data_IF_557618344318
#
_entry.id   IF_557618344318
#
_cell.length_a   1.000
_cell.length_b   1.000
_cell.length_c   1.000
_cell.angle_alpha   90.00
_cell.angle_beta   90.00
_cell.angle_gamma   90.00
#
_symmetry.space_group_name_H-M   'P 1'
#
loop_
_entity.id
_entity.type
_entity.pdbx_description
1 polymer ?
#
# COMPACT_ATOMS: atom_id res chain seq x y z
N UNK A 1 1.83 -8.31 8.06
CA UNK A 1 2.91 -9.08 9.17
C UNK A 1 4.12 -9.06 9.34
N UNK A 2 4.44 -8.53 10.34
CA UNK A 2 5.79 -8.67 11.06
C UNK A 2 6.77 -9.61 11.30
N UNK A 3 7.55 -10.30 10.77
CA UNK A 3 8.15 -11.55 11.09
C UNK A 3 9.50 -11.63 11.30
N UNK A 4 10.54 -10.09 11.82
CA UNK A 4 11.83 -10.08 12.70
C UNK A 4 12.55 -8.98 11.49
N UNK A 5 13.08 -8.98 11.76
CA UNK A 5 14.48 -7.71 11.02
C UNK A 5 15.03 -8.45 9.92
N UNK A 6 15.04 -9.79 9.58
CA UNK A 6 14.97 -11.03 8.80
C UNK A 6 14.23 -11.59 7.54
N UNK A 7 13.01 -11.15 8.00
CA UNK A 7 12.17 -11.25 7.27
C UNK A 7 11.17 -10.51 7.44
N UNK A 8 10.97 -9.86 5.73
CA UNK A 8 10.10 -8.54 5.22
C UNK A 8 8.80 -8.62 6.26
N UNK A 9 8.02 -7.63 5.91
CA UNK A 9 6.78 -7.37 5.81
C UNK A 9 6.29 -7.86 4.52
N UNK A 10 4.95 -8.78 4.69
CA UNK A 10 4.47 -9.44 3.87
C UNK A 10 2.77 -9.32 3.42
N UNK A 11 2.39 -9.58 2.14
CA UNK A 11 1.32 -9.39 1.89
C UNK A 11 0.45 -10.69 2.07
N UNK A 12 -0.54 -10.32 3.06
CA UNK A 12 -1.39 -10.95 3.18
C UNK A 12 -3.24 -11.16 2.23
N UNK A 13 -4.01 -11.94 2.32
CA UNK A 13 -5.33 -11.72 1.67
C UNK A 13 -6.13 -12.54 2.50
N UNK A 14 -7.68 -12.02 2.35
CA UNK A 14 -8.63 -12.71 3.02
C UNK A 14 -9.99 -12.31 2.64
N UNK A 15 -10.64 -13.30 2.57
CA UNK A 15 -12.09 -13.14 2.66
C UNK A 15 -12.95 -11.88 2.93
N UNK A 16 -13.74 -11.07 2.79
CA UNK A 16 -14.13 -9.72 2.98
C UNK A 16 -15.08 -10.07 4.44
N UNK A 17 -15.17 -11.25 4.80
CA UNK A 17 -15.82 -11.81 6.20
C UNK A 17 -14.54 -12.86 6.91
N UNK A 18 -13.42 -12.16 7.18
CA UNK A 18 -12.52 -12.52 7.79
C UNK A 18 -12.04 -13.58 7.47
N UNK A 19 -12.39 -14.61 6.44
CA UNK A 19 -12.11 -16.14 6.73
C UNK A 19 -10.94 -16.22 5.44
N UNK A 20 -10.28 -17.55 5.24
CA UNK A 20 -9.49 -17.73 4.19
C UNK A 20 -8.13 -16.54 4.02
N UNK A 21 -7.14 -16.60 5.35
CA UNK A 21 -6.48 -15.88 5.31
C UNK A 21 -5.48 -16.50 4.90
N UNK A 22 -4.51 -16.22 4.20
CA UNK A 22 -3.95 -16.60 3.13
C UNK A 22 -2.91 -16.14 2.30
N UNK A 23 -1.46 -16.05 2.82
CA UNK A 23 0.04 -15.01 2.26
C UNK A 23 -0.25 -15.09 0.87
N UNK A 24 -0.42 -14.19 0.43
CA UNK A 24 -0.28 -13.50 -0.68
C UNK A 24 1.07 -13.42 -1.39
N UNK A 25 2.40 -12.76 -0.88
CA UNK A 25 3.61 -12.42 -1.57
C UNK A 25 4.44 -11.81 -0.80
N UNK A 26 5.84 -12.24 -0.51
CA UNK A 26 6.99 -11.66 -0.08
C UNK A 26 7.39 -12.49 1.49
N UNK A 27 6.74 -13.51 1.77
CA UNK A 27 7.27 -14.28 2.70
C UNK A 27 9.06 -14.68 2.94
N UNK A 28 9.98 -14.62 1.91
CA UNK A 28 11.17 -15.32 2.03
C UNK A 28 12.27 -13.72 1.46
N UNK A 29 11.40 -12.96 0.96
CA UNK A 29 11.85 -11.76 0.30
C UNK A 29 12.17 -10.95 1.36
N UNK A 30 13.81 -10.67 1.15
CA UNK A 30 14.67 -9.71 1.94
C UNK A 30 14.91 -8.48 1.44
N UNK A 31 14.76 -8.36 0.47
CA UNK A 31 14.36 -6.85 -0.58
C UNK A 31 13.84 -6.99 -1.49
N UNK A 32 12.76 -5.87 -1.50
CA UNK A 32 12.62 -5.13 -0.06
C UNK A 32 12.19 -5.71 0.91
N UNK A 33 12.48 -4.80 2.16
CA UNK A 33 12.46 -5.37 3.35
C UNK A 33 10.99 -5.16 3.77
N UNK A 34 9.94 -4.60 3.48
CA UNK A 34 8.85 -4.62 2.81
C UNK A 34 8.19 -4.18 2.12
N UNK A 35 6.50 -4.93 2.01
CA UNK A 35 5.65 -4.66 1.22
C UNK A 35 3.69 -3.69 2.37
N UNK A 36 4.14 -2.29 1.72
CA UNK A 36 3.07 -1.84 2.53
C UNK A 36 2.20 -1.19 1.54
N UNK A 37 1.10 -0.85 1.96
CA UNK A 37 -0.30 -0.38 1.53
C UNK A 37 -0.59 -0.69 0.15
N UNK A 38 -0.77 -1.69 0.14
CA UNK A 38 -1.02 -2.81 -1.13
C UNK A 38 -2.68 -2.68 -1.45
N UNK A 39 -2.19 -2.21 -2.98
CA UNK A 39 -3.85 -2.19 -3.78
C UNK A 39 -3.63 -2.81 -4.93
N UNK A 40 -4.97 -3.56 -5.39
CA UNK A 40 -5.26 -4.38 -6.40
C UNK A 40 -5.54 -2.85 -7.65
N UNK A 41 -4.61 -3.39 -8.91
CA UNK A 41 -4.73 -2.52 -9.89
C UNK A 41 -6.02 -2.93 -10.25
N UNK A 42 -7.13 -1.71 -11.07
CA UNK A 42 -7.75 -2.22 -11.61
C UNK A 42 -8.19 -2.87 -13.20
N UNK A 43 -8.11 -4.00 -13.36
CA UNK A 43 -8.96 -4.97 -14.41
C UNK A 43 -7.68 -6.01 -14.66
N UNK A 44 -6.68 -5.89 -13.31
CA UNK A 44 -5.22 -6.50 -13.93
C UNK A 44 -5.58 -7.64 -12.30
N UNK A 45 -4.39 -8.62 -12.57
CA UNK A 45 -3.58 -9.40 -11.37
C UNK A 45 -2.72 -8.55 -10.72
N UNK A 46 -2.33 -7.57 -11.16
CA UNK A 46 -0.96 -6.98 -10.60
C UNK A 46 -1.68 -6.20 -9.30
N UNK A 47 -0.72 -6.10 -8.47
CA UNK A 47 -0.75 -4.94 -7.30
C UNK A 47 0.32 -4.17 -7.44
N UNK A 48 -0.12 -2.86 -7.24
CA UNK A 48 0.83 -1.72 -6.16
C UNK A 48 1.03 -1.82 -5.21
N UNK A 49 1.86 -1.51 -4.41
CA UNK A 49 2.49 -1.56 -3.00
C UNK A 49 3.44 -0.10 -3.33
N UNK A 50 3.51 0.37 -1.46
CA UNK A 50 5.02 1.19 -1.39
C UNK A 50 6.30 -0.56 -1.01
N UNK A 51 7.48 -0.19 -1.47
CA UNK A 51 8.56 -1.23 -1.05
C UNK A 51 9.84 -0.42 0.02
N UNK A 52 9.55 -0.47 1.03
CA UNK A 52 10.31 0.13 1.74
C UNK A 52 11.37 -1.02 3.01
N UNK A 53 11.69 0.05 4.10
CA UNK A 53 12.64 -0.40 4.67
C UNK A 53 12.17 -1.61 5.91
N UNK A 54 12.55 -1.98 6.83
CA UNK A 54 11.82 -2.77 8.08
C UNK A 54 11.39 -1.71 9.11
N UNK A 55 12.69 -0.71 9.54
CA UNK A 55 12.15 -0.05 10.68
C UNK A 55 11.77 1.41 9.99
N UNK A 56 11.61 2.40 9.07
CA UNK A 56 10.92 3.73 8.80
C UNK A 56 9.68 3.21 8.52
N UNK A 57 8.85 4.07 8.85
CA UNK A 57 7.85 4.28 8.48
C UNK A 57 7.20 3.55 7.17
N UNK A 58 5.68 3.93 6.77
CA UNK A 58 5.53 2.98 5.41
C UNK A 58 5.97 3.89 4.20
N UNK A 59 7.33 4.49 4.12
CA UNK A 59 7.22 5.55 2.97
C UNK A 59 8.41 4.43 2.13
N UNK A 60 8.82 4.34 0.93
CA UNK A 60 10.23 3.95 0.20
C UNK A 60 9.30 4.37 -1.36
N UNK A 61 10.19 3.03 -2.24
CA UNK A 61 9.49 3.04 -3.79
C UNK A 61 8.27 2.92 -3.95
N UNK A 62 7.97 2.80 -5.25
CA UNK A 62 6.45 2.45 -5.76
C UNK A 62 6.89 1.22 -6.32
N UNK A 63 6.16 0.50 -6.10
CA UNK A 63 6.94 -0.92 -7.54
C UNK A 63 5.03 -1.80 -7.23
N UNK A 64 5.04 -2.90 -8.38
CA UNK A 64 4.55 -3.64 -8.51
C UNK A 64 4.51 -5.14 -8.40
N UNK A 65 4.04 -5.84 -7.83
CA UNK A 65 4.02 -7.11 -7.76
C UNK A 65 2.99 -8.00 -8.91
N UNK A 66 3.28 -9.05 -8.73
CA UNK A 66 2.99 -10.42 -9.84
C UNK A 66 2.52 -11.38 -9.43
N UNK A 67 1.22 -11.41 -8.45
CA UNK A 67 0.98 -12.77 -7.72
C UNK A 67 0.64 -14.22 -8.51
N UNK A 68 0.63 -14.03 -9.48
CA UNK A 68 0.28 -14.89 -10.27
C UNK A 68 1.55 -15.49 -10.92
N UNK A 69 2.96 -15.04 -10.68
CA UNK A 69 4.10 -15.84 -10.97
C UNK A 69 4.47 -16.29 -10.24
N UNK A 70 4.09 -16.33 -8.81
CA UNK A 70 4.46 -16.87 -7.50
C UNK A 70 4.59 -15.86 -6.26
N UNK A 71 4.34 -16.98 -4.96
CA UNK A 71 4.42 -15.92 -3.38
C UNK A 71 5.75 -15.42 -3.34
N UNK A 72 6.73 -16.22 -3.94
CA UNK A 72 8.47 -16.11 -3.40
C UNK A 72 9.57 -15.64 -4.86
N UNK A 73 8.39 -15.06 -6.21
CA UNK A 73 9.21 -15.00 -7.46
C UNK A 73 9.86 -13.59 -6.96
N UNK A 74 11.20 -13.32 -6.88
CA UNK A 74 12.25 -12.68 -6.80
C UNK A 74 11.97 -11.22 -7.34
N UNK A 75 12.69 -10.21 -7.72
CA UNK A 75 12.57 -9.20 -8.43
C UNK A 75 12.70 -9.48 -9.96
N UNK A 76 11.95 -8.77 -11.19
CA UNK A 76 12.13 -9.49 -12.48
C UNK A 76 10.95 -10.34 -12.90
N UNK A 77 10.42 -10.82 -11.71
CA UNK A 77 10.00 -12.39 -12.22
C UNK A 77 8.13 -11.93 -11.34
N UNK A 78 9.03 -11.53 -9.40
CA UNK A 78 7.66 -11.22 -9.13
C UNK A 78 7.46 -10.24 -8.92
N UNK A 79 8.41 -9.04 -9.00
CA UNK A 79 7.70 -7.63 -8.97
C UNK A 79 9.02 -6.60 -9.73
N UNK A 80 8.33 -5.24 -9.65
CA UNK A 80 9.67 -4.77 -10.16
C UNK A 80 9.49 -3.53 -9.72
N UNK A 81 10.15 -2.08 -9.54
CA UNK A 81 10.06 -0.83 -8.55
C UNK A 81 9.94 -0.28 -10.21
N UNK A 82 8.71 0.91 -10.02
CA UNK A 82 8.36 1.60 -10.79
C UNK A 82 9.26 3.15 -10.76
N UNK A 83 9.48 3.46 -9.21
CA UNK A 83 10.36 4.63 -8.94
C UNK A 83 11.95 3.52 -8.11
N UNK A 84 12.76 4.47 -8.56
CA UNK A 84 14.64 4.11 -8.20
C UNK A 84 14.92 5.09 -8.09
N UNK A 85 14.70 6.33 -7.34
CA UNK A 85 15.40 7.18 -6.64
C UNK A 85 15.38 6.80 -5.44
N UNK A 86 14.92 6.12 -4.40
CA UNK A 86 14.91 5.77 -3.09
C UNK A 86 15.31 4.53 -2.98
N UNK A 87 16.55 4.36 -2.21
CA UNK A 87 17.04 3.03 -1.55
C UNK A 87 15.85 2.01 -1.17
N UNK A 88 15.92 0.65 -1.81
CA UNK A 88 15.05 0.02 -1.23
C UNK A 88 14.84 -0.84 -0.37
N UNK A 89 15.93 -0.80 0.53
CA UNK A 89 16.69 -0.84 2.55
C UNK A 89 17.32 0.17 2.55
N UNK A 90 16.99 0.40 3.72
CA UNK A 90 17.70 1.38 4.49
C UNK A 90 17.16 1.12 5.80
N UNK A 91 18.32 0.89 6.93
CA UNK A 91 17.97 0.28 8.34
C UNK A 91 17.67 1.38 8.90
N UNK A 92 17.88 2.90 9.21
CA UNK A 92 18.13 3.56 10.18
C UNK A 92 17.44 5.01 9.69
N UNK A 93 16.89 5.48 8.72
CA UNK A 93 16.62 6.84 8.60
C UNK A 93 16.26 7.19 7.25
N UNK A 94 15.26 6.22 6.36
CA UNK A 94 14.84 6.83 5.60
C UNK A 94 13.08 7.15 5.54
N UNK A 95 12.70 8.47 6.24
CA UNK A 95 11.54 8.87 7.02
C UNK A 95 10.59 9.56 4.75
N UNK A 96 11.55 9.68 4.29
CA UNK A 96 11.05 9.73 2.58
C UNK A 96 10.63 8.79 1.68
N UNK A 97 9.87 9.42 0.79
CA UNK A 97 9.70 8.36 -0.07
C UNK A 97 8.55 8.35 -0.50
N UNK A 98 8.10 7.84 -1.24
CA UNK A 98 6.31 7.43 -1.78
C UNK A 98 5.38 6.84 -1.02
N UNK A 99 4.45 7.28 -0.70
CA UNK A 99 3.52 6.56 0.30
C UNK A 99 1.91 6.26 -0.42
N UNK A 100 1.00 5.30 0.11
CA UNK A 100 -0.23 5.33 -0.12
C UNK A 100 -0.25 5.09 -1.49
N UNK A 101 0.22 4.39 -2.69
CA UNK A 101 -0.25 4.55 -3.91
C UNK A 101 -1.94 4.10 -4.23
N UNK A 102 -1.97 4.32 -4.99
CA UNK A 102 -3.82 4.40 -5.32
C UNK A 102 -4.03 4.28 -7.08
N UNK A 103 -4.18 2.71 -7.41
CA UNK A 103 -3.86 3.19 -9.18
C UNK A 103 -5.08 3.50 -9.83
N UNK A 104 -5.46 4.35 -10.77
CA UNK A 104 -6.08 4.95 -11.51
C UNK A 104 -6.70 4.28 -12.60
N UNK A 105 -5.68 3.48 -12.97
CA UNK A 105 -5.84 2.52 -14.36
C UNK A 105 -4.21 2.11 -14.21
N UNK A 106 -4.14 0.84 -14.85
CA UNK A 106 -3.26 -0.42 -15.06
C UNK A 106 -1.59 0.30 -15.14
N UNK A 107 -1.35 1.62 -15.28
CA UNK A 107 -0.36 2.31 -15.54
C UNK A 107 -0.01 3.74 -14.94
N UNK A 108 -1.00 3.89 -14.20
CA UNK A 108 -1.61 5.74 -13.62
C UNK A 108 -2.22 5.25 -12.44
N UNK A 109 -0.95 5.67 -11.49
CA UNK A 109 -1.11 5.83 -10.39
C UNK A 109 -1.42 7.33 -9.32
N UNK A 110 -2.25 7.38 -8.24
CA UNK A 110 -2.42 8.47 -7.23
C UNK A 110 -1.05 7.78 -6.12
N UNK A 111 0.00 9.01 -5.71
CA UNK A 111 1.16 9.03 -5.08
C UNK A 111 1.02 10.24 -3.54
N UNK A 112 1.22 9.81 -2.76
CA UNK A 112 1.88 10.73 -1.71
C UNK A 112 3.40 10.91 -1.90
N UNK A 113 4.39 11.88 -2.14
CA UNK A 113 5.52 11.98 -2.01
C UNK A 113 6.01 13.58 -1.58
N UNK A 114 6.74 12.97 -0.47
CA UNK A 114 7.43 14.14 -0.01
C UNK A 114 9.21 14.78 -0.03
N UNK A 115 9.77 14.22 -1.43
CA UNK A 115 10.91 13.95 -1.82
C UNK A 115 11.94 13.33 -1.27
N UNK A 116 13.79 13.86 -1.54
CA UNK A 116 14.55 13.10 -0.92
C UNK A 116 15.19 13.30 0.64
N UNK A 117 14.59 14.18 1.39
CA UNK A 117 15.10 14.85 2.73
C UNK A 117 13.79 14.79 3.63
N UNK A 118 12.26 14.29 3.46
CA UNK A 118 11.68 14.13 4.60
C UNK A 118 10.84 15.50 4.38
N UNK A 119 10.69 16.22 3.27
CA UNK A 119 10.57 16.85 2.77
C UNK A 119 8.21 16.85 3.28
N UNK A 120 7.65 18.00 3.27
CA UNK A 120 5.94 17.75 3.54
C UNK A 120 5.67 17.07 2.34
N UNK A 121 5.09 15.65 1.88
CA UNK A 121 4.39 15.37 1.32
C UNK A 121 2.80 16.26 0.60
N UNK A 122 3.07 15.95 -0.76
CA UNK A 122 2.31 16.17 -1.50
C UNK A 122 1.58 15.29 -2.86
N UNK A 123 0.74 15.72 -3.48
CA UNK A 123 0.12 14.46 -4.30
C UNK A 123 0.78 14.78 -5.74
N UNK A 124 0.92 13.76 -6.00
CA UNK A 124 1.74 13.15 -7.37
C UNK A 124 0.55 12.19 -8.08
N UNK A 125 0.90 12.54 -9.64
CA UNK A 125 0.32 11.67 -10.30
C UNK A 125 1.85 10.88 -11.18
N UNK A 126 1.89 9.70 -10.96
CA UNK A 126 2.78 8.99 -11.01
C UNK A 126 2.61 7.58 -12.24
N UNK A 127 3.31 7.72 -13.67
CA UNK A 127 3.25 6.34 -14.96
C UNK A 127 4.08 5.15 -13.83
N UNK A 128 3.87 4.10 -14.74
CA UNK A 128 5.05 2.64 -14.64
C UNK A 128 6.10 2.74 -15.13
N UNK A 129 6.25 4.10 -15.67
CA UNK A 129 8.17 4.54 -16.14
C UNK A 129 8.26 5.79 -15.56
N UNK A 130 7.68 5.70 -14.32
CA UNK A 130 8.50 7.26 -13.55
C UNK A 130 8.26 8.44 -13.87
N UNK A 131 7.50 8.77 -14.68
CA UNK A 131 6.98 9.81 -15.19
C UNK A 131 6.03 10.66 -14.18
N UNK A 132 6.30 12.01 -13.54
CA UNK A 132 5.74 12.15 -12.17
C UNK A 132 5.50 13.83 -12.78
N UNK A 133 3.87 13.82 -12.19
CA UNK A 133 3.66 15.09 -11.82
C UNK A 133 3.04 15.66 -10.46
N UNK A 134 3.54 16.49 -9.62
CA UNK A 134 2.92 17.25 -8.13
C UNK A 134 1.09 18.03 -9.23
N UNK A 135 0.19 17.21 -8.46
CA UNK A 135 -0.70 18.37 -9.00
C UNK A 135 -1.91 19.01 -7.83
N UNK A 136 -1.12 18.70 -6.76
CA UNK A 136 -1.90 19.25 -5.62
C UNK A 136 -0.79 19.16 -4.27
N UNK A 137 -0.40 20.29 -3.88
CA UNK A 137 -0.01 20.77 -2.60
C UNK A 137 -0.54 21.30 -1.23
N UNK A 138 -0.59 21.15 0.34
CA UNK A 138 -1.23 21.99 1.01
C UNK A 138 -0.70 23.69 1.23
N UNK A 139 -1.80 24.12 1.73
CA UNK A 139 -1.25 25.43 2.32
C UNK A 139 -0.01 24.91 3.48
N UNK A 140 0.70 25.97 3.92
CA UNK A 140 1.33 25.79 5.23
C UNK A 140 2.48 24.56 5.66
N UNK A 141 1.85 24.13 6.92
CA UNK A 141 2.83 22.79 7.37
C UNK A 141 2.49 21.79 6.92
N UNK A 142 1.32 21.47 6.42
CA UNK A 142 0.37 20.80 5.95
C UNK A 142 1.04 19.38 5.08
N UNK A 143 0.44 17.98 5.41
CA UNK A 143 1.17 16.67 4.50
C UNK A 143 -0.12 16.62 3.93
N UNK A 144 0.29 15.99 2.67
CA UNK A 144 -0.98 15.20 1.65
C UNK A 144 -0.93 13.68 2.03
N UNK A 145 -1.63 12.81 2.77
CA UNK A 145 -1.87 11.19 2.57
C UNK A 145 -2.58 10.87 1.83
N UNK A 146 -2.68 9.69 1.66
CA UNK A 146 -3.82 8.23 1.42
C UNK A 146 -5.07 8.77 -0.24
N UNK A 147 -4.48 9.92 -0.84
CA UNK A 147 -4.96 9.94 -2.18
C UNK A 147 -5.80 8.67 -2.38
N UNK A 148 -7.07 9.41 -2.73
CA UNK A 148 -8.33 8.49 -3.27
C UNK A 148 -8.95 9.43 -4.31
N UNK A 149 -9.28 9.07 -5.04
CA UNK A 149 -10.34 9.64 -6.11
C UNK A 149 -12.16 9.50 -5.45
N UNK A 150 -12.57 10.91 -5.70
CA UNK A 150 -14.16 10.52 -5.28
C UNK A 150 -14.73 9.73 -6.92
N UNK A 151 -15.23 8.93 -6.80
CA UNK A 151 -16.11 7.95 -7.75
C UNK A 151 -17.08 6.97 -7.08
N UNK A 152 -17.77 6.82 -7.59
CA UNK A 152 -18.89 5.70 -7.29
C UNK A 152 -18.05 4.24 -7.43
N UNK A 153 -18.75 4.11 -5.90
CA UNK A 153 -18.13 2.43 -5.30
C UNK A 153 -19.45 1.37 -5.84
N UNK A 154 -19.19 0.34 -5.84
CA UNK A 154 -20.27 -0.90 -5.64
C UNK A 154 -20.14 -0.69 -4.55
N UNK A 155 -21.47 -0.96 -3.70
CA UNK A 155 -21.66 -1.29 -2.33
C UNK A 155 -21.21 -2.40 -2.15
N UNK A 156 -20.12 -2.84 -0.89
CA UNK A 156 -20.21 -3.76 -0.06
C UNK A 156 -21.00 -4.92 0.30
N UNK A 157 -21.05 -6.26 0.03
CA UNK A 157 -21.92 -7.39 0.25
C UNK A 157 -22.19 -6.79 1.58
N UNK A 158 -23.50 -7.26 2.25
CA UNK A 158 -23.84 -7.42 3.98
C UNK A 158 -22.81 -8.47 4.29
N UNK A 159 -22.49 -8.64 5.29
CA UNK A 159 -21.66 -9.59 5.53
C UNK A 159 -22.01 -10.11 7.12
N UNK A 160 -22.66 -11.30 7.50
CA UNK A 160 -23.21 -11.35 8.59
C UNK A 160 -21.54 -11.48 9.47
N UNK A 161 -21.94 -11.12 10.99
CA UNK A 161 -20.44 -11.44 11.43
C UNK A 161 -20.27 -12.74 12.02
N UNK A 162 -19.39 -13.35 11.79
CA UNK A 162 -18.16 -14.62 11.62
C UNK A 162 -18.42 -15.02 13.06
N UNK A 163 -18.76 -14.01 14.20
CA UNK A 163 -18.43 -14.85 15.77
C UNK A 163 -19.96 -14.13 16.28
N UNK A 164 -20.80 -14.84 16.82
CA UNK A 164 -22.15 -14.57 17.37
C UNK A 164 -21.91 -14.05 18.91
N UNK A 165 -20.72 -13.31 19.10
CA UNK A 165 -20.74 -13.51 20.47
C UNK A 165 -22.27 -12.65 21.09
N UNK A 166 -22.44 -13.72 22.22
CA UNK A 166 -23.98 -12.93 22.28
C UNK A 166 -23.70 -11.95 23.21
N UNK A 167 -23.11 -11.30 23.63
CA UNK A 167 -23.09 -9.97 24.97
C UNK A 167 -22.16 -8.97 23.75
N UNK A 168 -21.83 -9.05 22.10
CA UNK A 168 -21.47 -7.93 21.57
C UNK A 168 -23.17 -7.21 20.63
N UNK A 169 -23.10 -6.26 21.23
CA UNK A 169 -23.60 -5.48 20.32
C UNK A 169 -23.26 -4.50 19.14
N UNK A 170 -23.95 -4.58 18.21
CA UNK A 170 -23.36 -3.43 17.02
C UNK A 170 -23.38 -2.27 17.83
N UNK A 171 -22.36 -1.56 17.37
CA UNK A 171 -22.44 -0.26 17.99
C UNK A 171 -22.87 0.64 16.53
N UNK A 172 -24.21 1.07 16.86
CA UNK A 172 -25.08 1.80 16.10
C UNK A 172 -24.23 2.88 15.74
N UNK A 173 -23.39 3.32 15.14
CA UNK A 173 -22.78 4.88 14.24
C UNK A 173 -23.48 5.72 14.98
N UNK A 174 -24.92 5.59 14.79
CA UNK A 174 -25.54 7.17 14.75
C UNK A 174 -26.52 6.89 16.15
N UNK A 175 -26.36 6.36 17.09
CA UNK A 175 -26.98 6.35 18.02
C UNK A 175 -25.92 7.78 19.11
N UNK A 176 -24.72 7.55 19.34
CA UNK A 176 -23.78 8.71 19.61
C UNK A 176 -23.85 10.12 19.03
N UNK A 177 -24.94 10.17 18.07
CA UNK A 177 -25.11 11.78 17.72
C UNK A 177 -26.05 12.28 18.39
N UNK A 178 -27.45 11.91 19.30
CA UNK A 178 -28.02 12.64 19.76
C UNK A 178 -28.14 12.87 21.28
#
# INVERSE_FOLDING_TARGET
VDKGARVGKTIWTMNPDGSNLTLLFGNTIEDPAGFWQARAVPGRSEIVATFGPHHNGQAGMMGVIWPRNGTEEPRGKGFRFITREIPSYCDTTCHFGYQDPFPLHERLFLVSYGGDGGQRNRLYLIDDRDNKKCFYEAEGELCCYNPQPLVARKRPPFLLPLCSNPDWEPMDPIARSR
#
